data_IF_876715858247
#
_entry.id   IF_876715858247
#
_cell.length_a   1.000
_cell.length_b   1.000
_cell.length_c   1.000
_cell.angle_alpha   90.00
_cell.angle_beta   90.00
_cell.angle_gamma   90.00
#
_symmetry.space_group_name_H-M   'P 1'
#
loop_
_entity.id
_entity.type
_entity.pdbx_description
1 polymer ?
#
# COMPACT_ATOMS: atom_id res chain seq x y z
N UNK A 1 4.35 -8.76 -1.76
CA UNK A 1 3.22 -7.68 -2.30
C UNK A 1 3.70 -7.15 -3.83
N UNK A 2 3.06 -6.64 -4.14
CA UNK A 2 3.00 -6.00 -5.73
C UNK A 2 3.45 -4.75 -5.83
N UNK A 3 4.29 -4.61 -6.75
CA UNK A 3 5.05 -2.87 -6.64
C UNK A 3 4.86 -2.45 -8.14
N UNK A 4 4.59 -1.53 -8.12
CA UNK A 4 4.35 -0.90 -9.32
C UNK A 4 4.55 0.61 -9.60
N UNK A 5 5.88 0.71 -10.61
CA UNK A 5 6.59 2.11 -10.48
C UNK A 5 5.91 3.15 -11.85
N UNK A 6 5.11 4.15 -11.83
CA UNK A 6 5.08 4.60 -12.47
C UNK A 6 5.16 6.16 -12.51
N UNK A 7 6.33 6.96 -13.34
CA UNK A 7 6.56 7.98 -13.27
C UNK A 7 7.12 8.40 -12.00
N UNK A 8 6.99 9.70 -11.29
CA UNK A 8 7.03 9.69 -9.48
C UNK A 8 6.11 9.32 -8.58
N UNK A 9 4.88 8.17 -9.28
CA UNK A 9 4.35 7.55 -8.23
C UNK A 9 5.05 6.06 -8.33
N UNK A 10 4.47 5.61 -6.77
CA UNK A 10 4.79 4.54 -6.32
C UNK A 10 3.58 3.99 -5.93
N UNK A 11 3.31 2.36 -6.25
CA UNK A 11 2.08 1.81 -5.45
C UNK A 11 2.45 0.83 -4.92
N UNK A 12 1.53 0.72 -4.24
CA UNK A 12 2.16 -1.10 -3.30
C UNK A 12 0.85 -1.60 -3.19
N UNK A 13 0.21 -2.86 -3.88
CA UNK A 13 -1.07 -3.68 -3.27
C UNK A 13 -0.27 -5.05 -2.69
N UNK A 14 -1.37 -4.76 -1.77
CA UNK A 14 -0.92 -6.33 -0.33
C UNK A 14 -2.31 -7.04 -0.73
N UNK A 15 -2.10 -8.44 -1.27
CA UNK A 15 -2.72 -9.65 -0.92
C UNK A 15 -3.76 -9.85 0.26
N UNK A 16 -4.94 -9.93 0.56
CA UNK A 16 -5.13 -10.64 2.07
C UNK A 16 -4.43 -10.84 2.94
N UNK A 17 -3.94 -12.14 2.66
CA UNK A 17 -3.02 -12.46 2.96
C UNK A 17 -1.61 -11.64 3.44
N UNK A 18 -1.38 -10.66 2.63
CA UNK A 18 -0.19 -9.78 3.33
C UNK A 18 -0.86 -8.65 4.13
N UNK A 19 -1.93 -8.44 3.64
CA UNK A 19 -2.84 -7.35 4.79
C UNK A 19 -2.88 -7.84 6.31
N UNK A 20 -3.04 -9.23 6.24
CA UNK A 20 -3.48 -9.85 7.92
C UNK A 20 -1.91 -10.16 8.07
N UNK A 21 -1.11 -10.25 7.60
CA UNK A 21 0.54 -10.13 8.00
C UNK A 21 0.91 -9.20 7.85
N UNK A 22 0.49 -7.62 7.43
CA UNK A 22 1.23 -6.94 8.45
C UNK A 22 0.16 -5.95 9.31
N UNK A 23 -0.98 -6.58 9.45
CA UNK A 23 -1.68 -6.42 10.87
C UNK A 23 -1.39 -6.68 11.85
N UNK A 24 -1.10 -8.61 11.96
CA UNK A 24 -0.18 -8.84 12.92
C UNK A 24 1.19 -8.83 13.09
N UNK A 25 1.89 -8.54 12.38
CA UNK A 25 3.21 -8.44 12.60
C UNK A 25 4.04 -7.14 12.23
N UNK A 26 3.38 -6.06 11.74
CA UNK A 26 3.83 -4.86 11.42
C UNK A 26 5.04 -4.49 10.26
N UNK A 27 4.87 -5.35 9.83
CA UNK A 27 5.94 -5.57 8.48
C UNK A 27 5.65 -6.65 7.58
N UNK A 28 6.16 -6.24 6.48
CA UNK A 28 6.30 -7.26 5.11
C UNK A 28 7.38 -6.73 4.39
N UNK A 29 8.48 -7.57 3.56
CA UNK A 29 9.38 -7.44 2.98
C UNK A 29 9.37 -7.89 1.78
N UNK A 30 10.14 -7.81 0.47
CA UNK A 30 10.04 -8.25 -0.55
C UNK A 30 11.36 -8.14 -1.20
N UNK A 31 12.22 -8.68 -1.64
CA UNK A 31 13.41 -8.63 -2.51
C UNK A 31 13.44 -9.39 -3.39
N UNK A 32 13.89 -8.05 -5.14
CA UNK A 32 14.30 -8.66 -5.81
C UNK A 32 15.92 -9.03 -5.93
N UNK A 33 16.44 -10.16 -6.21
CA UNK A 33 17.39 -10.49 -6.35
C UNK A 33 17.99 -10.19 -7.91
N UNK A 34 18.92 -9.29 -8.17
CA UNK A 34 19.72 -9.60 -9.98
C UNK A 34 21.16 -10.36 -10.23
N UNK A 35 21.76 -10.04 -9.51
CA UNK A 35 23.25 -10.59 -9.12
C UNK A 35 23.57 -11.34 -7.44
N UNK A 36 24.41 -12.44 -6.72
CA UNK A 36 25.09 -12.42 -5.61
C UNK A 36 25.37 -11.78 -4.94
N UNK A 37 25.13 -10.36 -5.12
CA UNK A 37 25.87 -8.87 -4.73
C UNK A 37 25.01 -7.63 -4.61
N UNK A 38 23.47 -8.05 -5.28
CA UNK A 38 22.35 -6.51 -6.31
C UNK A 38 21.21 -7.28 -5.87
N UNK A 39 20.86 -6.60 -4.98
CA UNK A 39 19.37 -6.56 -4.76
C UNK A 39 18.53 -5.34 -4.84
N UNK A 40 17.29 -5.35 -4.84
CA UNK A 40 16.57 -4.38 -4.35
C UNK A 40 15.60 -5.17 -3.68
N UNK A 41 15.48 -3.98 -2.37
CA UNK A 41 14.64 -4.47 -1.20
C UNK A 41 13.14 -3.58 -1.19
N UNK A 42 12.01 -4.23 -0.90
CA UNK A 42 11.10 -3.02 -0.51
C UNK A 42 10.27 -3.79 0.62
N UNK A 43 10.35 -2.63 1.72
CA UNK A 43 9.72 -2.44 3.04
C UNK A 43 8.33 -1.88 3.16
N UNK A 44 7.34 -2.47 3.78
CA UNK A 44 6.28 -1.71 4.48
C UNK A 44 6.32 -2.19 5.44
N UNK A 45 6.79 -1.04 6.66
CA UNK A 45 6.45 -1.29 7.98
C UNK A 45 6.04 -0.37 8.76
N UNK A 46 5.51 -0.55 10.35
CA UNK A 46 4.71 0.17 10.97
C UNK A 46 5.79 1.13 11.76
N UNK A 47 5.73 1.98 11.91
CA UNK A 47 6.46 3.42 12.50
C UNK A 47 5.90 3.55 13.79
N UNK A 48 6.73 3.75 15.00
CA UNK A 48 6.08 4.28 16.23
C UNK A 48 6.20 6.09 16.35
N UNK A 49 5.56 6.92 16.24
CA UNK A 49 6.06 8.38 16.34
C UNK A 49 4.40 9.24 15.80
N UNK A 50 4.96 10.64 16.19
CA UNK A 50 3.82 11.80 15.79
C UNK A 50 3.25 11.78 14.86
N UNK A 51 4.20 11.53 13.39
CA UNK A 51 4.15 11.57 12.17
C UNK A 51 2.64 11.11 12.01
N UNK A 52 1.94 12.01 11.11
CA UNK A 52 0.56 11.49 10.68
C UNK A 52 0.69 11.00 9.27
N UNK A 53 1.82 11.37 9.02
CA UNK A 53 2.00 10.86 7.12
C UNK A 53 2.30 9.36 6.76
N UNK A 54 2.10 9.01 5.72
CA UNK A 54 3.07 7.91 5.55
C UNK A 54 4.58 8.48 4.53
N UNK A 55 5.43 7.52 5.30
CA UNK A 55 7.27 8.08 5.07
C UNK A 55 7.66 7.08 4.00
N UNK A 56 8.24 7.55 3.32
CA UNK A 56 9.18 7.05 2.19
C UNK A 56 10.82 7.25 2.26
N UNK A 57 11.55 6.28 2.07
CA UNK A 57 12.63 6.28 2.44
C UNK A 57 12.86 5.14 1.82
N UNK A 58 14.67 5.69 1.09
CA UNK A 58 15.16 4.56 0.23
C UNK A 58 16.98 5.48 0.45
N UNK A 59 17.07 3.99 0.86
CA UNK A 59 19.09 3.74 1.33
C UNK A 59 19.56 2.94 1.35
N UNK A 60 20.76 2.49 -0.18
CA UNK A 60 21.40 1.32 0.19
C UNK A 60 20.89 -0.01 -0.66
N UNK A 61 19.63 0.55 -1.38
CA UNK A 61 18.74 -0.67 -2.27
C UNK A 61 17.87 -0.94 -1.57
N UNK A 62 17.65 -0.58 -0.35
CA UNK A 62 16.05 -0.92 0.36
C UNK A 62 15.02 0.42 0.25
N UNK A 63 14.25 0.36 -0.34
CA UNK A 63 12.59 1.11 -0.49
C UNK A 63 12.19 1.12 0.64
N UNK A 64 11.80 1.98 1.57
CA UNK A 64 11.64 1.76 2.99
C UNK A 64 9.72 2.29 3.42
N UNK A 65 8.75 1.89 3.53
CA UNK A 65 7.65 2.68 3.23
C UNK A 65 6.97 2.61 5.22
N UNK A 66 7.14 3.70 5.46
CA UNK A 66 6.55 3.96 7.12
C UNK A 66 5.03 4.34 7.18
N UNK A 67 4.60 3.37 7.65
CA UNK A 67 3.32 3.88 8.08
C UNK A 67 2.48 3.43 9.54
N UNK A 68 2.40 5.24 9.85
CA UNK A 68 2.43 4.91 11.48
C UNK A 68 1.36 4.66 12.24
N UNK A 69 1.35 3.83 13.31
CA UNK A 69 0.65 3.01 14.06
C UNK A 69 -0.99 3.41 13.86
N UNK A 70 -1.34 4.31 14.18
CA UNK A 70 -2.91 4.90 14.50
C UNK A 70 -3.45 4.32 13.06
N UNK A 71 -2.43 4.91 12.35
CA UNK A 71 -2.65 4.88 10.32
C UNK A 71 -2.62 3.74 10.06
N UNK A 72 -1.92 2.62 10.40
CA UNK A 72 -1.69 1.54 10.17
C UNK A 72 -2.89 0.40 10.86
N UNK A 73 -3.67 0.62 11.48
CA UNK A 73 -4.30 0.47 12.70
C UNK A 73 -5.59 0.45 11.56
N UNK A 74 -6.14 1.57 11.63
CA UNK A 74 -7.26 2.42 10.68
C UNK A 74 -7.22 2.00 9.71
N UNK A 75 -6.38 1.58 8.68
CA UNK A 75 -6.42 1.03 7.56
C UNK A 75 -6.35 -0.66 7.65
N UNK A 76 -5.59 -1.16 8.40
CA UNK A 76 -5.89 -2.61 8.01
C UNK A 76 -7.79 -3.21 8.98
N UNK A 77 -8.14 -2.37 9.80
CA UNK A 77 -9.29 -2.44 10.23
C UNK A 77 -10.69 -2.25 9.88
N UNK A 78 -10.19 -1.17 9.01
CA UNK A 78 -11.82 -0.78 8.69
C UNK A 78 -11.92 -1.33 6.75
N UNK A 79 -13.07 -0.79 5.96
CA UNK A 79 -13.10 -1.14 4.62
C UNK A 79 -12.54 0.14 3.96
N UNK A 80 -11.21 1.04 4.17
CA UNK A 80 -10.62 1.21 3.83
C UNK A 80 -9.93 1.14 2.86
N UNK A 81 -9.70 1.51 1.75
CA UNK A 81 -9.03 0.57 0.46
C UNK A 81 -7.37 1.04 0.36
N UNK A 82 -7.02 2.01 0.88
CA UNK A 82 -5.49 2.44 0.73
C UNK A 82 -5.26 3.86 1.39
N UNK A 83 -3.90 3.49 1.43
CA UNK A 83 -3.43 5.10 2.11
C UNK A 83 -2.51 5.56 0.77
N UNK A 84 -2.28 7.08 1.20
CA UNK A 84 -1.67 8.08 0.02
C UNK A 84 -0.81 8.96 1.32
N UNK A 85 -0.19 9.67 -0.08
CA UNK A 85 1.05 10.06 0.58
C UNK A 85 2.24 11.21 -0.82
N UNK A 86 1.89 12.15 -0.39
CA UNK A 86 2.88 13.50 -1.32
C UNK A 86 3.96 13.97 -0.84
N UNK A 87 5.02 13.70 -0.99
CA UNK A 87 6.50 14.31 -0.88
C UNK A 87 6.55 15.11 -2.14
N UNK A 88 6.66 16.55 -1.73
CA UNK A 88 7.29 17.65 -2.38
C UNK A 88 8.64 17.89 -2.66
N UNK A 89 9.50 17.29 -4.23
CA UNK A 89 11.11 17.10 -4.31
C UNK A 89 11.48 18.53 -4.51
N UNK A 90 11.29 19.61 -4.75
CA UNK A 90 10.58 20.65 -4.97
C UNK A 90 10.55 21.39 -6.44
N UNK A 91 10.75 22.70 -7.03
CA UNK A 91 10.08 23.24 -8.17
C UNK A 91 9.10 22.26 -8.71
N UNK A 92 7.97 22.70 -7.84
CA UNK A 92 6.48 21.88 -8.03
C UNK A 92 6.44 20.47 -8.72
N UNK A 93 7.41 19.99 -8.35
CA UNK A 93 7.34 18.15 -8.84
C UNK A 93 7.44 17.40 -7.31
N UNK A 94 6.38 16.70 -7.66
CA UNK A 94 5.74 15.31 -6.48
C UNK A 94 6.32 14.15 -6.58
N UNK A 95 6.66 13.33 -5.56
CA UNK A 95 6.72 12.11 -5.34
C UNK A 95 5.05 11.41 -4.66
N UNK A 96 4.70 10.27 -5.41
CA UNK A 96 3.67 9.70 -4.42
C UNK A 96 3.84 8.43 -4.34
N UNK A 97 3.37 8.02 -3.15
CA UNK A 97 3.35 6.85 -2.82
C UNK A 97 1.48 6.57 -2.63
N UNK A 98 1.11 5.36 -2.68
CA UNK A 98 -0.13 4.56 -2.36
C UNK A 98 0.06 3.19 -1.72
N UNK A 99 -0.69 2.66 -0.65
CA UNK A 99 -0.64 1.56 -0.52
C UNK A 99 -2.04 1.23 -0.35
N UNK A 100 -1.94 0.41 -0.99
CA UNK A 100 -3.42 -0.35 -1.05
C UNK A 100 -4.02 -1.77 -0.77
N UNK A 101 -5.08 -2.34 -0.42
CA UNK A 101 -5.45 -3.70 -0.19
C UNK A 101 -5.77 -3.99 -2.07
N UNK A 102 -5.30 -5.13 -1.98
CA UNK A 102 -5.54 -5.93 -3.21
C UNK A 102 -7.03 -6.81 -3.41
N UNK A 103 -7.86 -5.92 -2.80
CA UNK A 103 -9.15 -6.19 -3.38
C UNK A 103 -9.42 -6.77 -4.36
N UNK A 104 -9.19 -8.07 -4.87
CA UNK A 104 -9.48 -9.07 -5.74
C UNK A 104 -11.26 -8.44 -5.98
N UNK A 105 -11.59 -7.91 -7.04
CA UNK A 105 -12.86 -7.26 -7.49
C UNK A 105 -14.14 -8.06 -6.91
N UNK A 106 -14.48 -7.69 -5.85
CA UNK A 106 -15.84 -8.17 -5.56
C UNK A 106 -17.04 -7.58 -6.50
N UNK A 107 -17.15 -8.20 -7.97
CA UNK A 107 -18.40 -7.59 -8.30
C UNK A 107 -19.66 -7.63 -7.37
N UNK A 108 -19.95 -6.76 -6.90
CA UNK A 108 -21.48 -6.23 -5.91
C UNK A 108 -22.29 -6.43 -7.31
N UNK A 109 -22.42 -8.01 -7.68
CA UNK A 109 -23.73 -7.83 -8.16
C UNK A 109 -24.89 -7.55 -7.61
N UNK A 110 -25.20 -6.16 -8.39
CA UNK A 110 -26.45 -5.45 -7.89
C UNK A 110 -27.16 -6.23 -8.59
N UNK A 111 -28.39 -6.82 -7.85
CA UNK A 111 -29.59 -7.71 -7.85
C UNK A 111 -30.31 -6.71 -8.69
N UNK A 112 -30.53 -6.60 -10.52
CA UNK A 112 -31.55 -5.71 -10.83
C UNK A 112 -32.66 -5.75 -10.62
N UNK A 113 -33.47 -4.29 -9.67
CA UNK A 113 -35.28 -4.45 -9.42
C UNK A 113 -36.14 -4.29 -10.00
N UNK A 114 -35.66 -4.84 -11.76
CA UNK A 114 -36.74 -4.55 -12.93
C UNK A 114 -37.25 -6.39 -12.83
N UNK A 115 -37.79 -6.80 -11.68
CA UNK A 115 -38.68 -7.80 -11.71
C UNK A 115 -39.85 -7.75 -10.84
N UNK A 116 -40.46 -6.75 -10.64
CA UNK A 116 -41.75 -6.09 -10.19
C UNK A 116 -43.04 -5.84 -10.76
N UNK A 117 -43.40 -6.99 -11.37
CA UNK A 117 -44.72 -7.16 -11.92
C UNK A 117 -45.24 -6.31 -13.13
N UNK A 118 -45.84 -6.66 -14.50
CA UNK A 118 -46.83 -6.39 -15.07
C UNK A 118 -47.63 -7.72 -14.96
N UNK A 119 -48.78 -7.66 -14.41
CA UNK A 119 -49.82 -9.34 -15.09
C UNK A 119 -50.40 -8.54 -15.78
#
# INVERSE_FOLDING_TARGET
MKLRLSDNTLRLRLSPAELETFGRVGELTSVIRFTPDQNFTCRLQRVKGVTDTLGVHYTGGVLSIHVPDAQADAWTQTDQVGLEAENDLGDGEFFRVLVEKDLACRHKETPDPENRFHE
#
